data_IF_510437803478
#
_entry.id   IF_510437803478
#
_cell.length_a   1.000
_cell.length_b   1.000
_cell.length_c   1.000
_cell.angle_alpha   90.00
_cell.angle_beta   90.00
_cell.angle_gamma   90.00
#
_symmetry.space_group_name_H-M   'P 1'
#
loop_
_entity.id
_entity.type
_entity.pdbx_description
1 polymer ?
#
# COMPACT_ATOMS: atom_id res chain seq x y z
N UNK A 1 -1.64 -12.24 14.40
CA UNK A 1 -1.08 -10.77 15.39
C UNK A 1 -1.66 -9.89 15.65
N UNK A 2 -1.98 -9.76 16.72
CA UNK A 2 -3.01 -8.10 16.50
C UNK A 2 -2.03 -6.77 16.88
N UNK A 3 -2.25 -6.42 15.46
CA UNK A 3 -1.23 -4.82 15.54
C UNK A 3 -2.02 -4.02 15.91
N UNK A 4 -1.67 -3.09 16.33
CA UNK A 4 -2.39 -1.51 17.53
C UNK A 4 -3.24 -1.14 15.85
N UNK A 5 -4.73 -1.09 16.67
CA UNK A 5 -5.74 -0.24 15.88
C UNK A 5 -5.07 1.17 14.63
N UNK A 6 -4.21 1.78 14.74
CA UNK A 6 -3.76 3.07 14.21
C UNK A 6 -2.70 2.24 13.34
N UNK A 7 -1.87 1.32 13.60
CA UNK A 7 -0.77 0.76 12.29
C UNK A 7 -2.28 0.01 11.63
N UNK A 8 -3.57 -0.74 11.95
CA UNK A 8 -4.06 -1.49 10.89
C UNK A 8 -4.94 -0.18 10.18
N UNK A 9 -5.30 0.85 10.94
CA UNK A 9 -5.98 2.06 9.90
C UNK A 9 -4.94 2.68 9.01
N UNK A 10 -3.60 2.86 9.41
CA UNK A 10 -2.77 3.69 8.39
C UNK A 10 -2.45 2.70 7.47
N UNK A 11 -2.33 1.40 7.46
CA UNK A 11 -2.21 0.10 5.97
C UNK A 11 -3.52 0.08 5.45
N UNK A 12 -4.75 0.11 6.24
CA UNK A 12 -6.19 0.12 5.33
C UNK A 12 -5.97 1.71 4.22
N UNK A 13 -5.44 2.39 4.70
CA UNK A 13 -5.66 4.21 3.93
C UNK A 13 -4.70 3.92 3.18
N UNK A 14 -3.30 3.45 3.32
CA UNK A 14 -1.98 3.35 2.52
C UNK A 14 -2.45 2.52 1.78
N UNK A 15 -3.36 1.20 1.15
CA UNK A 15 -3.29 -0.07 0.83
C UNK A 15 -4.89 0.71 -0.28
N UNK A 16 -5.71 1.59 0.20
CA UNK A 16 -6.64 2.37 -0.38
C UNK A 16 -6.18 3.18 -1.66
N UNK A 17 -4.51 4.50 -1.25
CA UNK A 17 -4.54 5.33 -1.99
C UNK A 17 -3.35 5.02 -2.40
N UNK A 18 -2.34 3.81 -1.99
CA UNK A 18 -1.37 3.88 -2.66
C UNK A 18 -1.30 3.55 -4.23
N UNK A 19 -2.19 2.68 -5.21
CA UNK A 19 -2.64 2.63 -6.22
C UNK A 19 -2.51 4.14 -7.29
N UNK A 20 -2.85 5.26 -6.43
CA UNK A 20 -2.61 6.63 -7.40
C UNK A 20 -1.38 6.77 -7.67
N UNK A 21 -0.37 6.41 -7.22
CA UNK A 21 0.57 6.52 -7.23
C UNK A 21 1.28 5.67 -7.98
N UNK A 22 0.77 4.86 -8.39
CA UNK A 22 1.12 4.09 -10.24
C UNK A 22 1.07 4.66 -11.32
N UNK A 23 0.25 5.43 -11.83
CA UNK A 23 0.27 6.03 -12.92
C UNK A 23 1.42 6.94 -13.28
N UNK A 24 1.74 8.18 -12.28
CA UNK A 24 2.64 8.64 -13.03
C UNK A 24 4.45 7.95 -13.01
N UNK A 25 4.37 6.81 -12.06
CA UNK A 25 5.57 5.98 -12.13
C UNK A 25 5.97 5.02 -13.19
N UNK A 26 4.43 4.85 -13.67
CA UNK A 26 4.15 3.71 -14.92
C UNK A 26 4.73 4.79 -16.05
N UNK A 27 3.84 5.98 -16.13
CA UNK A 27 4.15 7.04 -17.22
C UNK A 27 5.44 7.83 -17.36
N UNK A 28 6.40 7.58 -15.98
CA UNK A 28 7.65 8.42 -16.35
C UNK A 28 8.47 7.33 -16.58
N UNK A 29 8.25 5.83 -17.17
CA UNK A 29 9.00 4.69 -17.45
C UNK A 29 9.95 3.99 -16.36
N UNK A 30 10.24 3.22 -16.86
CA UNK A 30 11.09 1.79 -16.34
C UNK A 30 12.76 2.05 -16.55
N UNK A 31 13.51 3.13 -16.85
CA UNK A 31 14.78 2.88 -17.82
C UNK A 31 15.61 2.53 -16.87
N UNK A 32 15.87 2.31 -15.88
CA UNK A 32 17.08 2.32 -14.71
C UNK A 32 16.57 1.27 -13.79
N UNK A 33 17.57 0.67 -13.03
CA UNK A 33 17.42 -0.26 -11.56
C UNK A 33 16.92 0.77 -10.45
N UNK A 34 17.19 1.61 -10.34
CA UNK A 34 16.81 2.04 -9.41
C UNK A 34 15.20 3.09 -9.47
N UNK A 35 14.60 2.90 -10.59
CA UNK A 35 13.36 2.87 -10.81
C UNK A 35 12.73 1.76 -10.83
N UNK A 36 13.08 0.73 -11.30
CA UNK A 36 12.46 -0.57 -10.96
C UNK A 36 12.39 -1.17 -9.62
N UNK A 37 13.44 -0.72 -8.88
CA UNK A 37 13.85 -0.80 -7.16
C UNK A 37 12.31 -0.28 -6.24
N UNK A 38 12.40 1.45 -6.78
CA UNK A 38 10.90 2.06 -6.45
C UNK A 38 9.98 1.50 -7.11
N UNK A 39 9.60 0.77 -7.85
CA UNK A 39 8.21 0.01 -8.58
C UNK A 39 8.20 -0.89 -7.86
N UNK A 40 9.19 -1.97 -7.60
CA UNK A 40 8.86 -3.14 -6.91
C UNK A 40 8.75 -2.74 -5.19
N UNK A 41 9.74 -1.90 -4.47
CA UNK A 41 8.99 -1.27 -3.13
C UNK A 41 8.08 -0.73 -3.06
N UNK A 42 7.80 0.25 -3.79
CA UNK A 42 6.16 0.52 -4.12
C UNK A 42 5.01 -1.01 -4.52
N UNK A 43 5.04 -1.52 -4.76
CA UNK A 43 4.23 -2.73 -5.23
C UNK A 43 4.28 -3.74 -3.73
N UNK A 44 5.54 -3.94 -3.39
CA UNK A 44 6.15 -4.57 -1.98
C UNK A 44 5.11 -4.15 -0.60
N UNK A 45 5.34 -2.81 -0.33
CA UNK A 45 4.81 -1.53 0.85
C UNK A 45 3.23 -1.89 0.33
N UNK A 46 2.80 -1.77 -1.05
CA UNK A 46 1.23 -1.77 -1.26
C UNK A 46 0.40 -3.41 -0.70
N UNK A 47 1.19 -4.37 -0.59
CA UNK A 47 1.09 -5.77 -0.48
C UNK A 47 1.11 -6.04 0.78
N UNK A 48 2.19 -5.35 1.43
CA UNK A 48 2.02 -5.16 3.12
C UNK A 48 0.59 -4.55 3.41
N UNK A 49 0.33 -3.41 3.38
CA UNK A 49 -0.51 -2.71 3.51
C UNK A 49 -1.90 -3.28 3.36
N UNK A 50 -2.36 -3.79 2.19
CA UNK A 50 -3.10 -4.81 2.40
C UNK A 50 -3.58 -5.72 3.06
N UNK A 51 -2.34 -6.28 3.36
CA UNK A 51 -2.46 -7.83 4.34
C UNK A 51 -2.36 -7.18 5.92
N UNK A 52 -1.98 -6.19 6.22
CA UNK A 52 -1.94 -5.48 7.73
C UNK A 52 -3.39 -4.92 7.98
N UNK A 53 -3.83 -4.20 6.81
CA UNK A 53 -4.82 -3.64 6.86
C UNK A 53 -6.06 -4.09 6.85
N UNK A 54 -6.00 -5.64 6.44
CA UNK A 54 -6.93 -6.41 6.04
C UNK A 54 -8.43 -6.41 7.19
N UNK A 55 -7.66 -6.66 8.25
CA UNK A 55 -8.95 -6.60 9.80
C UNK A 55 -9.13 -5.04 10.37
N UNK A 56 -9.30 -3.77 9.05
CA UNK A 56 -9.57 -2.65 9.58
C UNK A 56 -11.00 -3.05 9.59
N UNK A 57 -11.58 -3.01 10.49
CA UNK A 57 -13.44 -2.82 11.19
C UNK A 57 -13.66 -1.38 11.07
N UNK A 58 -13.62 -0.66 9.79
CA UNK A 58 -13.78 1.31 9.59
C UNK A 58 -15.68 1.34 10.00
N UNK A 59 -16.04 0.24 10.04
CA UNK A 59 -17.55 0.87 9.93
C UNK A 59 -18.66 -0.68 9.54
N UNK A 60 -18.06 -1.88 10.03
CA UNK A 60 -18.96 -2.93 10.25
C UNK A 60 -19.82 -2.89 11.54
N UNK A 61 -20.97 -2.24 11.30
CA UNK A 61 -21.84 -2.49 11.85
C UNK A 61 -22.29 -3.76 12.35
N UNK A 62 -22.62 -4.62 13.33
CA UNK A 62 -22.62 -6.10 13.78
C UNK A 62 -23.55 -6.60 12.59
#
# INVERSE_FOLDING_TARGET
MHLSRPVTAAAFWLGTLLPVVYPPVIVAGIDSLSRLSLFVGLVSIHALALVVGHDYSGSRSR
#
